data_IF_432656746457
#
_entry.id   IF_432656746457
#
_cell.length_a   1.000
_cell.length_b   1.000
_cell.length_c   1.000
_cell.angle_alpha   90.00
_cell.angle_beta   90.00
_cell.angle_gamma   90.00
#
_symmetry.space_group_name_H-M   'P 1'
#
loop_
_entity.id
_entity.type
_entity.pdbx_description
1 polymer ?
#
# COMPACT_ATOMS: atom_id res chain seq x y z
N UNK A 1 -26.98 -6.91 -12.26
CA UNK A 1 -25.47 -6.13 -12.49
C UNK A 1 -25.40 -5.82 -10.75
N UNK A 2 -23.70 -6.18 -10.69
CA UNK A 2 -22.97 -6.09 -9.38
C UNK A 2 -22.45 -4.57 -8.89
N UNK A 3 -23.14 -3.75 -7.73
CA UNK A 3 -22.47 -3.17 -7.73
C UNK A 3 -21.44 -3.12 -6.73
N UNK A 4 -19.74 -1.94 -6.98
CA UNK A 4 -18.55 -2.62 -6.33
C UNK A 4 -18.21 -1.38 -6.01
N UNK A 5 -17.56 -1.10 -5.06
CA UNK A 5 -16.82 -0.38 -4.52
C UNK A 5 -15.23 -0.36 -4.12
N UNK A 6 -14.04 0.15 -4.85
CA UNK A 6 -12.65 -0.21 -4.57
C UNK A 6 -12.55 0.68 -4.08
N UNK A 7 -12.06 0.29 -2.63
CA UNK A 7 -11.00 1.58 -1.99
C UNK A 7 -9.92 0.96 -2.08
N UNK A 8 -9.06 2.35 -2.35
CA UNK A 8 -7.21 1.85 -1.88
C UNK A 8 -6.37 2.91 -1.46
N UNK A 9 -5.19 2.78 -0.89
CA UNK A 9 -4.65 3.51 -0.05
C UNK A 9 -2.89 3.06 -1.44
N UNK A 10 -2.83 4.74 -2.09
CA UNK A 10 -1.32 4.13 -2.54
C UNK A 10 -0.07 4.89 -2.51
N UNK A 11 0.94 4.58 -2.03
CA UNK A 11 2.00 4.94 -1.65
C UNK A 11 2.61 5.84 -2.80
N UNK A 12 3.10 4.54 -3.83
CA UNK A 12 4.14 5.26 -4.88
C UNK A 12 3.24 5.13 -6.60
N UNK A 13 1.71 4.95 -6.29
CA UNK A 13 0.65 4.76 -7.57
C UNK A 13 1.30 3.13 -7.91
N UNK A 14 1.55 2.79 -7.00
CA UNK A 14 1.48 1.09 -8.11
C UNK A 14 0.34 0.74 -7.82
N UNK A 15 -0.16 0.43 -6.38
CA UNK A 15 -1.72 0.26 -5.75
C UNK A 15 -2.82 1.23 -6.90
N UNK A 16 -2.64 1.98 -7.01
CA UNK A 16 -4.05 2.96 -8.23
C UNK A 16 -3.62 2.26 -9.11
N UNK A 17 -2.29 1.55 -9.91
CA UNK A 17 -1.91 1.53 -10.89
C UNK A 17 -3.20 -0.04 -11.02
N UNK A 18 -2.70 -1.29 -10.04
CA UNK A 18 -3.62 -2.51 -9.56
C UNK A 18 -5.20 -1.76 -9.45
N UNK A 19 -5.27 -1.45 -8.77
CA UNK A 19 -6.86 -0.63 -9.00
C UNK A 19 -7.65 -0.61 -10.11
N UNK A 20 -6.73 0.08 -11.13
CA UNK A 20 -7.30 0.31 -12.20
C UNK A 20 -7.19 -0.86 -13.29
N UNK A 21 -6.59 -1.84 -13.18
CA UNK A 21 -6.80 -3.41 -13.94
C UNK A 21 -7.61 -3.47 -13.04
N UNK A 22 -8.42 -4.03 -12.18
CA UNK A 22 -9.02 -4.91 -11.46
C UNK A 22 -10.57 -3.77 -11.98
N UNK A 23 -10.72 -2.69 -11.76
CA UNK A 23 -11.87 -1.80 -12.56
C UNK A 23 -11.74 -2.33 -14.15
N UNK A 24 -11.05 -2.11 -14.45
CA UNK A 24 -11.33 -2.53 -16.33
C UNK A 24 -11.57 -3.71 -16.31
N UNK A 25 -11.35 -4.98 -15.53
CA UNK A 25 -11.81 -6.37 -15.72
C UNK A 25 -13.32 -6.51 -15.75
N UNK A 26 -13.88 -5.74 -13.86
CA UNK A 26 -14.77 -5.83 -13.71
C UNK A 26 -15.78 -4.89 -14.48
N UNK A 27 -15.51 -3.75 -15.39
CA UNK A 27 -16.33 -3.08 -15.90
C UNK A 27 -16.60 -4.03 -17.75
N UNK A 28 -15.73 -5.06 -17.64
CA UNK A 28 -15.74 -5.59 -19.14
C UNK A 28 -16.86 -7.27 -19.23
N UNK A 29 -17.53 -6.88 -17.58
CA UNK A 29 -18.50 -8.19 -16.92
C UNK A 29 -19.57 -7.42 -16.54
N UNK A 30 -20.04 -6.12 -16.94
CA UNK A 30 -21.09 -5.14 -16.93
C UNK A 30 -20.86 -5.30 -14.92
N UNK A 31 -20.45 -4.72 -14.35
CA UNK A 31 -20.17 -4.53 -13.20
C UNK A 31 -20.03 -2.81 -13.16
N UNK A 32 -21.04 -2.27 -12.29
CA UNK A 32 -20.94 -0.73 -11.92
C UNK A 32 -20.09 -0.85 -10.66
N UNK A 33 -18.84 -0.07 -11.22
CA UNK A 33 -17.43 -0.12 -10.43
C UNK A 33 -17.23 1.74 -9.99
N UNK A 34 -17.16 1.62 -8.65
CA UNK A 34 -16.47 2.97 -8.35
C UNK A 34 -15.48 2.81 -7.50
N UNK A 35 -14.55 3.70 -7.74
CA UNK A 35 -13.03 3.61 -7.35
C UNK A 35 -12.83 4.95 -6.23
N UNK A 36 -12.40 5.12 -4.94
CA UNK A 36 -12.22 5.90 -4.34
C UNK A 36 -10.66 5.41 -3.85
N UNK A 37 -10.23 6.44 -3.53
CA UNK A 37 -8.56 6.69 -3.17
C UNK A 37 -9.14 7.00 -1.51
N UNK A 38 -8.68 6.82 -0.66
CA UNK A 38 -9.23 6.89 0.96
C UNK A 38 -8.94 8.19 1.11
N UNK A 39 -7.62 8.39 0.68
CA UNK A 39 -7.38 10.03 0.56
C UNK A 39 -8.20 11.46 0.15
N UNK A 40 -9.26 10.82 -0.67
CA UNK A 40 -10.12 11.85 -0.78
C UNK A 40 -11.35 12.09 -0.04
N UNK A 41 -11.48 11.00 0.77
CA UNK A 41 -12.63 11.05 1.59
C UNK A 41 -12.40 11.48 3.08
N UNK A 42 -10.79 11.10 3.13
CA UNK A 42 -10.44 11.68 3.97
C UNK A 42 -9.06 12.10 4.34
N UNK A 43 -8.98 13.18 5.35
CA UNK A 43 -7.29 13.71 5.64
C UNK A 43 -7.01 12.19 6.58
N UNK A 44 -6.09 11.70 5.90
CA UNK A 44 -5.17 10.70 5.96
C UNK A 44 -4.24 11.17 7.50
N UNK A 45 -3.44 12.28 7.11
CA UNK A 45 -2.48 12.94 8.16
C UNK A 45 -3.13 13.40 9.43
N UNK A 46 -4.20 13.90 9.52
CA UNK A 46 -5.26 14.40 10.65
C UNK A 46 -5.69 12.89 11.30
N UNK A 47 -5.86 11.87 10.89
CA UNK A 47 -6.54 10.85 10.95
C UNK A 47 -5.53 10.07 11.79
N UNK A 48 -4.52 9.87 11.13
CA UNK A 48 -3.16 8.82 11.84
C UNK A 48 -2.85 9.36 12.99
N UNK A 49 -2.54 10.75 12.56
CA UNK A 49 -1.81 11.49 14.12
C UNK A 49 -2.85 11.06 15.34
N UNK A 50 -4.14 11.34 15.17
CA UNK A 50 -5.04 11.33 16.18
C UNK A 50 -4.98 9.98 17.25
N UNK A 51 -4.23 8.80 16.63
CA UNK A 51 -4.28 7.67 16.68
C UNK A 51 -3.61 6.90 15.99
N UNK A 52 -2.09 6.91 16.40
CA UNK A 52 -0.61 7.01 15.19
C UNK A 52 -0.47 5.24 15.80
N UNK A 53 -1.12 4.20 14.45
CA UNK A 53 -0.98 3.16 14.52
C UNK A 53 0.70 2.48 13.76
N UNK A 54 1.51 2.21 14.79
CA UNK A 54 2.60 1.57 14.01
C UNK A 54 3.16 -0.15 13.58
N UNK A 55 4.10 0.11 12.84
CA UNK A 55 4.33 -1.34 12.51
C UNK A 55 5.45 -1.90 13.52
N UNK A 56 5.83 -2.87 13.78
CA UNK A 56 6.98 -3.50 14.38
C UNK A 56 8.24 -3.28 14.18
N UNK A 57 8.43 -2.83 12.65
CA UNK A 57 9.44 -2.51 12.11
C UNK A 57 10.20 -1.11 12.63
N UNK A 58 8.83 -0.06 12.62
CA UNK A 58 9.10 1.01 12.73
C UNK A 58 9.25 0.97 14.38
N UNK A 59 8.68 0.64 15.23
CA UNK A 59 8.90 0.61 16.75
C UNK A 59 10.02 0.09 16.67
N UNK A 60 11.22 -1.29 16.62
CA UNK A 60 12.17 -1.20 16.36
C UNK A 60 13.48 -0.21 15.83
N UNK A 61 13.11 0.51 14.79
CA UNK A 61 13.68 1.59 14.72
C UNK A 61 14.08 2.52 15.41
N UNK A 62 12.86 3.12 15.65
CA UNK A 62 12.68 4.10 17.04
C UNK A 62 13.26 3.72 17.99
N UNK A 63 13.28 2.60 18.50
CA UNK A 63 14.26 2.26 19.44
C UNK A 63 15.45 2.08 19.38
N UNK A 64 15.85 1.72 18.67
CA UNK A 64 17.69 1.29 18.18
C UNK A 64 18.49 2.96 17.40
N UNK A 65 17.40 3.22 16.67
CA UNK A 65 18.31 4.87 16.05
C UNK A 65 16.69 5.52 16.24
N UNK A 66 16.55 6.21 17.15
CA UNK A 66 15.54 7.32 17.45
C UNK A 66 16.03 9.04 16.31
N UNK A 67 14.93 9.19 15.99
CA UNK A 67 14.92 10.67 14.99
C UNK A 67 15.55 11.82 15.49
N UNK A 68 14.60 11.71 16.92
CA UNK A 68 14.80 13.05 18.09
C UNK A 68 14.83 12.16 19.37
N UNK A 69 14.71 13.52 20.18
CA UNK A 69 14.69 13.19 21.81
C UNK A 69 13.03 13.01 22.53
N UNK A 70 12.05 13.18 21.18
CA UNK A 70 11.09 13.16 21.82
C UNK A 70 10.08 11.74 22.05
N UNK A 71 9.49 11.80 22.86
CA UNK A 71 8.87 10.07 22.65
C UNK A 71 7.78 10.14 21.52
N UNK A 72 8.02 8.69 21.04
CA UNK A 72 7.12 8.69 19.97
C UNK A 72 6.03 8.28 19.93
N UNK A 73 5.19 9.22 19.89
CA UNK A 73 3.79 8.85 20.48
C UNK A 73 2.51 7.37 19.52
N UNK A 74 3.15 6.30 20.15
CA UNK A 74 2.48 5.42 18.64
C UNK A 74 1.40 4.15 19.69
N UNK A 75 0.72 3.42 19.12
CA UNK A 75 -0.16 2.27 19.33
C UNK A 75 0.66 1.00 18.63
N UNK A 76 0.63 0.37 19.21
CA UNK A 76 1.28 -1.13 18.31
C UNK A 76 0.00 -1.45 17.89
N UNK A 77 -0.03 -2.18 16.84
CA UNK A 77 -1.32 -3.53 16.44
C UNK A 77 -2.33 -3.77 17.28
N UNK A 78 -1.92 -4.65 18.26
CA UNK A 78 -2.41 -4.82 19.62
C UNK A 78 -3.32 -4.43 19.93
N UNK A 79 -2.81 -3.09 20.70
CA UNK A 79 -3.41 -2.17 21.41
C UNK A 79 -4.56 -1.66 20.39
N UNK A 80 -4.17 -1.08 19.19
CA UNK A 80 -4.82 -0.17 18.01
C UNK A 80 -6.39 -1.23 18.09
N UNK A 81 -5.79 -2.12 17.42
CA UNK A 81 -7.30 -3.77 17.74
C UNK A 81 -8.06 -2.92 18.51
N UNK A 82 -7.67 -3.27 20.10
CA UNK A 82 -8.38 -4.02 21.12
C UNK A 82 -8.33 -2.08 21.78
N UNK A 83 -8.25 -0.97 21.25
CA UNK A 83 -8.63 0.34 21.65
C UNK A 83 -10.07 0.92 20.40
N UNK A 84 -9.50 -0.25 19.36
CA UNK A 84 -10.37 0.66 18.03
C UNK A 84 -12.20 0.81 18.66
N UNK A 85 -12.35 2.25 18.35
CA UNK A 85 -13.99 3.21 18.26
C UNK A 85 -13.83 3.72 16.76
N UNK A 86 -15.51 3.28 16.27
CA UNK A 86 -15.45 4.43 15.12
C UNK A 86 -15.85 5.61 15.24
N UNK A 87 -14.87 6.44 14.14
CA UNK A 87 -14.91 7.73 13.60
C UNK A 87 -16.18 8.24 13.57
N UNK A 88 -17.18 9.02 14.69
CA UNK A 88 -18.21 9.83 14.36
C UNK A 88 -18.56 10.35 13.34
N UNK A 89 -17.36 10.83 12.45
CA UNK A 89 -17.25 11.31 10.78
C UNK A 89 -17.74 10.03 10.21
N UNK A 90 -17.27 8.90 10.10
CA UNK A 90 -17.23 7.91 9.38
C UNK A 90 -19.03 6.89 9.73
N UNK A 91 -19.91 7.53 10.14
CA UNK A 91 -21.09 6.61 10.42
C UNK A 91 -22.02 6.43 9.69
N UNK A 92 -21.80 8.06 8.42
CA UNK A 92 -22.82 7.86 7.38
C UNK A 92 -22.57 6.51 6.41
N UNK A 93 -20.83 6.51 6.30
CA UNK A 93 -20.40 5.32 5.41
C UNK A 93 -21.31 3.84 5.71
N UNK A 94 -21.96 3.44 6.89
CA UNK A 94 -22.46 2.40 6.96
C UNK A 94 -23.83 1.91 6.04
N UNK A 95 -24.45 3.31 6.15
CA UNK A 95 -25.51 3.13 5.39
C UNK A 95 -25.11 3.84 3.91
N UNK A 96 -23.73 4.67 3.29
CA UNK A 96 -24.05 4.73 2.41
C UNK A 96 -23.11 3.72 1.28
N UNK A 97 -22.79 2.93 2.05
CA UNK A 97 -22.15 1.43 0.94
C UNK A 97 -22.90 0.44 1.32
N UNK A 98 -24.59 0.43 1.90
CA UNK A 98 -25.31 -0.39 2.06
C UNK A 98 -25.69 -1.21 0.56
N UNK A 99 -25.79 0.31 -0.03
CA UNK A 99 -25.90 -0.08 -1.41
C UNK A 99 -25.21 -1.20 -2.52
N UNK A 100 -23.33 -1.31 -2.06
CA UNK A 100 -23.06 -2.17 -2.91
C UNK A 100 -22.71 -3.25 -2.19
N UNK A 101 -22.67 -4.61 -3.26
CA UNK A 101 -22.91 -5.99 -3.18
C UNK A 101 -21.46 -6.49 -2.89
N UNK A 102 -20.70 -5.65 -3.38
CA UNK A 102 -19.18 -6.08 -3.00
C UNK A 102 -18.00 -5.07 -2.70
N UNK A 103 -17.24 -5.23 -1.49
CA UNK A 103 -16.22 -3.71 -1.50
C UNK A 103 -14.82 -4.52 -1.47
N UNK A 104 -13.88 -3.79 -2.30
CA UNK A 104 -12.58 -4.25 -2.53
C UNK A 104 -11.79 -3.08 -1.03
N UNK A 105 -10.56 -3.21 -0.54
CA UNK A 105 -9.73 -2.86 0.02
C UNK A 105 -8.15 -3.23 -0.39
N UNK A 106 -8.03 -2.27 -0.75
CA UNK A 106 -6.95 -1.98 -1.80
C UNK A 106 -5.57 -1.44 -0.82
N UNK A 107 -3.82 -1.48 -0.67
CA UNK A 107 -3.07 -1.45 -0.12
C UNK A 107 -1.51 -1.79 0.03
N UNK A 108 -0.61 -1.21 -0.62
CA UNK A 108 0.66 -1.43 -0.28
C UNK A 108 1.14 -2.46 0.76
N UNK A 109 2.01 -3.51 0.64
CA UNK A 109 2.59 -3.97 2.02
C UNK A 109 3.51 -3.58 2.43
N UNK A 110 3.74 -3.10 3.40
CA UNK A 110 4.62 -3.20 4.38
C UNK A 110 4.96 -3.62 5.65
N UNK A 111 6.54 -4.34 5.51
CA UNK A 111 6.38 -5.20 6.53
C UNK A 111 5.52 -7.00 6.61
N UNK A 112 4.67 -6.94 5.33
CA UNK A 112 4.03 -8.09 5.48
C UNK A 112 2.35 -7.42 6.30
N UNK A 113 2.05 -6.27 6.51
CA UNK A 113 1.28 -5.56 6.78
C UNK A 113 0.47 -4.77 5.74
N UNK A 114 -0.81 -3.55 5.56
CA UNK A 114 -1.33 -3.12 5.48
C UNK A 114 -0.92 -1.71 5.34
N UNK A 115 -0.91 -0.37 4.76
CA UNK A 115 -0.07 0.64 5.16
C UNK A 115 -1.16 1.19 6.40
N UNK A 116 -0.43 2.09 7.27
CA UNK A 116 -0.79 1.83 8.68
C UNK A 116 -1.96 3.41 8.06
N UNK A 117 -1.82 4.26 7.55
CA UNK A 117 -2.96 4.77 7.14
C UNK A 117 -4.21 3.96 6.79
N UNK A 118 -4.14 2.75 5.92
CA UNK A 118 -5.09 2.17 5.27
C UNK A 118 -5.40 1.11 6.77
N UNK A 119 -4.52 0.72 7.84
CA UNK A 119 -4.86 0.12 8.95
C UNK A 119 -5.68 0.53 9.80
N UNK A 120 -5.37 2.37 9.82
CA UNK A 120 -6.17 3.13 10.86
C UNK A 120 -7.67 3.62 9.99
N UNK A 121 -7.70 3.59 8.94
CA UNK A 121 -8.69 4.23 8.06
C UNK A 121 -9.96 3.18 8.69
N UNK A 122 -9.35 1.74 8.23
CA UNK A 122 -10.48 0.52 8.84
C UNK A 122 -10.65 0.66 10.26
N UNK A 123 -9.64 0.90 10.88
CA UNK A 123 -10.24 0.19 12.63
C UNK A 123 -11.41 1.84 13.10
N UNK A 124 -10.91 2.89 12.18
CA UNK A 124 -11.90 4.33 12.77
C UNK A 124 -13.42 4.12 11.87
N UNK A 125 -13.42 3.13 10.84
CA UNK A 125 -15.37 2.51 10.21
C UNK A 125 -16.27 2.36 11.25
N UNK A 126 -17.68 2.43 11.21
CA UNK A 126 -18.23 1.89 11.73
C UNK A 126 -18.36 0.48 11.53
N UNK A 127 -19.29 0.01 11.98
CA UNK A 127 -19.34 -1.89 12.27
C UNK A 127 -20.81 -2.11 11.01
N UNK A 128 -20.15 -2.86 9.98
CA UNK A 128 -21.37 -2.60 8.86
C UNK A 128 -21.79 -4.38 9.40
N UNK A 129 -22.73 -4.35 8.37
CA UNK A 129 -23.88 -5.70 8.65
C UNK A 129 -23.16 -6.97 7.86
N UNK A 130 -23.34 -8.18 8.34
CA UNK A 130 -22.83 -9.02 7.56
C UNK A 130 -23.10 -9.84 6.82
N UNK A 131 -24.14 -8.85 5.76
CA UNK A 131 -24.23 -9.53 4.60
C UNK A 131 -23.11 -8.59 3.44
N UNK A 132 -22.42 -7.50 3.60
CA UNK A 132 -22.09 -7.07 2.70
C UNK A 132 -20.58 -7.67 2.17
N UNK A 133 -20.43 -8.08 0.91
CA UNK A 133 -19.19 -9.10 1.10
C UNK A 133 -17.74 -8.14 0.65
N UNK A 134 -16.68 -8.47 1.10
CA UNK A 134 -15.64 -7.76 1.01
C UNK A 134 -13.95 -8.45 0.49
N UNK A 135 -13.40 -8.20 -0.32
CA UNK A 135 -12.10 -9.10 -0.49
C UNK A 135 -11.17 -8.17 -0.50
N UNK A 136 -9.98 -7.93 -0.38
CA UNK A 136 -8.71 -7.57 -0.16
C UNK A 136 -7.51 -7.48 -1.59
N UNK A 137 -6.62 -6.22 -1.69
CA UNK A 137 -6.07 -6.64 -2.81
C UNK A 137 -4.75 -6.01 -2.50
N UNK A 138 -3.72 -6.74 -2.65
CA UNK A 138 -2.82 -6.26 -2.66
C UNK A 138 -1.63 -6.07 -3.50
N UNK A 139 -0.01 -4.85 -3.38
CA UNK A 139 1.00 -4.52 -4.18
C UNK A 139 1.75 -5.04 -3.43
N UNK A 140 3.06 -5.64 -3.98
CA UNK A 140 4.22 -5.62 -3.10
C UNK A 140 5.52 -6.17 -3.54
N UNK A 141 6.56 -5.63 -3.46
CA UNK A 141 7.64 -5.94 -4.44
C UNK A 141 8.39 -7.49 -3.77
N UNK A 142 7.80 -8.27 -3.41
CA UNK A 142 8.40 -9.28 -3.26
C UNK A 142 7.17 -10.77 -2.72
N UNK A 143 6.26 -10.41 -1.40
CA UNK A 143 5.63 -11.11 -1.17
C UNK A 143 4.47 -10.19 -0.17
N UNK A 144 3.42 -10.77 -0.27
CA UNK A 144 2.05 -10.69 0.45
C UNK A 144 2.06 -10.19 2.05
N UNK A 145 2.80 -12.03 2.14
CA UNK A 145 2.95 -12.33 3.73
C UNK A 145 2.09 -12.73 4.68
N UNK A 146 1.26 -12.13 5.59
CA UNK A 146 0.34 -12.11 6.33
C UNK A 146 -0.77 -11.01 6.34
N UNK A 147 -0.89 -9.93 4.78
CA UNK A 147 -1.53 -8.83 4.16
C UNK A 147 -3.11 -9.42 4.79
N UNK A 148 -3.37 -11.13 3.63
CA UNK A 148 -4.60 -11.28 3.34
C UNK A 148 -5.11 -11.81 4.87
N UNK A 149 -4.66 -12.15 5.76
CA UNK A 149 -5.28 -12.82 7.10
C UNK A 149 -5.56 -11.85 8.00
N UNK A 150 -4.34 -10.77 7.68
CA UNK A 150 -4.68 -9.35 8.79
C UNK A 150 -5.98 -8.47 8.19
N UNK A 151 -6.16 -8.66 7.31
CA UNK A 151 -7.00 -7.39 5.90
C UNK A 151 -8.84 -8.68 6.92
N UNK A 152 -8.21 -9.86 6.47
CA UNK A 152 -9.65 -10.83 6.76
C UNK A 152 -9.57 -10.64 7.82
N UNK A 153 -9.35 -10.66 8.86
CA UNK A 153 -9.67 -10.51 10.47
C UNK A 153 -10.27 -8.90 11.05
N UNK A 154 -9.26 -8.18 10.42
CA UNK A 154 -9.98 -6.96 10.68
C UNK A 154 -10.96 -6.33 9.89
N UNK A 155 -11.13 -6.94 8.91
CA UNK A 155 -12.90 -6.62 8.04
C UNK A 155 -14.00 -7.23 8.39
N UNK A 156 -13.59 -8.38 9.04
CA UNK A 156 -14.18 -9.34 9.59
C UNK A 156 -15.04 -8.83 10.99
N UNK A 157 -14.04 -8.46 11.79
CA UNK A 157 -14.20 -7.33 13.25
C UNK A 157 -15.37 -6.30 12.47
N UNK A 158 -14.68 -5.75 11.51
CA UNK A 158 -15.96 -4.43 11.10
C UNK A 158 -17.39 -5.06 11.17
N UNK A 159 -17.54 -6.35 10.59
CA UNK A 159 -18.70 -7.21 10.35
C UNK A 159 -18.81 -7.07 8.97
N UNK A 160 -17.89 -7.33 8.17
CA UNK A 160 -17.98 -7.51 6.97
C UNK A 160 -18.07 -8.97 6.46
N UNK A 161 -18.60 -9.88 5.56
CA UNK A 161 -18.50 -11.02 5.06
C UNK A 161 -17.15 -11.32 3.61
N UNK A 162 -15.80 -11.67 4.71
CA UNK A 162 -14.64 -11.80 3.96
C UNK A 162 -14.69 -12.80 2.67
N UNK A 163 -14.82 -12.47 1.17
CA UNK A 163 -14.62 -13.45 0.66
C UNK A 163 -13.12 -13.78 0.00
N UNK A 164 -12.38 -13.09 -0.27
CA UNK A 164 -11.13 -13.53 -0.93
C UNK A 164 -9.77 -12.57 -1.01
N UNK A 165 -9.01 -12.86 -2.03
CA UNK A 165 -7.70 -11.56 -1.78
C UNK A 165 -7.33 -12.16 -3.04
N UNK A 166 -6.77 -10.63 -3.61
CA UNK A 166 -5.75 -10.31 -4.77
C UNK A 166 -4.16 -10.37 -4.55
N UNK A 167 -3.20 -11.07 -5.09
CA UNK A 167 -1.89 -10.28 -4.80
C UNK A 167 -1.15 -9.74 -6.35
N UNK A 168 -0.54 -8.85 -6.73
CA UNK A 168 0.46 -8.59 -6.99
C UNK A 168 1.92 -8.05 -7.09
N UNK A 169 2.60 -8.48 -7.52
CA UNK A 169 3.78 -7.57 -8.04
C UNK A 169 4.50 -7.30 -9.02
N UNK A 170 4.54 -5.63 -9.32
CA UNK A 170 4.98 -5.04 -10.07
C UNK A 170 6.51 -4.55 -10.68
N UNK A 171 6.68 -4.14 -9.69
CA UNK A 171 8.41 -3.20 -10.32
C UNK A 171 8.42 -3.03 -8.65
N UNK A 172 9.77 -2.88 -8.53
CA UNK A 172 10.25 -3.19 -7.26
C UNK A 172 10.71 -1.51 -6.67
N UNK A 173 9.15 -0.83 -6.32
CA UNK A 173 9.48 0.77 -6.57
C UNK A 173 9.83 0.90 -5.02
N UNK A 174 9.58 0.13 -3.96
CA UNK A 174 10.66 0.62 -2.69
C UNK A 174 12.40 0.30 -2.86
N UNK A 175 12.84 -0.99 -3.55
CA UNK A 175 14.02 -1.08 -4.36
C UNK A 175 14.89 -0.15 -4.92
N UNK A 176 13.90 0.69 -5.77
CA UNK A 176 14.50 1.38 -6.49
C UNK A 176 15.19 3.25 -5.74
N UNK A 177 15.20 3.30 -4.88
CA UNK A 177 15.73 4.34 -4.18
C UNK A 177 17.21 3.57 -3.44
N UNK A 178 17.59 2.56 -3.64
CA UNK A 178 18.87 2.29 -3.27
C UNK A 178 19.77 1.45 -4.63
N UNK A 179 19.20 2.11 -5.43
CA UNK A 179 19.85 1.92 -7.24
C UNK A 179 20.53 3.19 -7.48
N UNK A 180 22.01 3.00 -7.76
CA UNK A 180 22.49 4.19 -8.55
C UNK A 180 21.56 4.63 -10.04
N UNK A 181 21.55 3.40 -10.38
CA UNK A 181 21.12 3.76 -12.02
C UNK A 181 19.51 2.75 -12.35
N UNK A 182 18.26 3.20 -12.11
CA UNK A 182 17.32 2.70 -12.37
C UNK A 182 17.01 3.17 -14.41
N UNK A 183 16.46 2.24 -14.84
CA UNK A 183 16.08 2.34 -16.21
C UNK A 183 14.84 1.92 -15.98
N UNK A 184 14.12 3.25 -16.47
CA UNK A 184 12.67 3.58 -16.55
C UNK A 184 11.98 2.69 -17.72
N UNK A 185 12.74 2.36 -19.10
CA UNK A 185 12.50 1.65 -19.88
C UNK A 185 12.19 0.23 -19.65
N UNK A 186 13.20 -0.31 -19.31
CA UNK A 186 13.53 -2.03 -18.15
C UNK A 186 12.29 -1.83 -17.21
N UNK A 187 12.07 -1.14 -16.38
CA UNK A 187 11.37 -1.49 -15.81
C UNK A 187 9.55 -1.28 -15.85
N UNK A 188 9.30 -0.25 -17.05
CA UNK A 188 7.70 0.52 -17.65
C UNK A 188 8.00 -1.13 -18.46
N UNK A 189 8.54 -1.77 -19.29
CA UNK A 189 8.34 -3.23 -19.75
C UNK A 189 8.49 -4.22 -18.94
N UNK A 190 8.48 -4.35 -17.91
CA UNK A 190 8.45 -5.50 -16.53
C UNK A 190 7.11 -4.88 -16.41
N UNK A 191 6.78 -3.57 -15.76
CA UNK A 191 5.26 -3.11 -15.39
C UNK A 191 4.27 -3.86 -16.65
N UNK A 192 4.61 -3.63 -17.74
CA UNK A 192 3.89 -4.00 -18.98
C UNK A 192 3.38 -5.37 -18.89
N UNK A 193 4.60 -6.28 -18.83
CA UNK A 193 4.22 -7.94 -18.24
C UNK A 193 3.39 -8.21 -17.09
N UNK A 194 3.89 -7.47 -16.08
CA UNK A 194 3.12 -7.89 -14.49
C UNK A 194 1.96 -7.52 -14.87
N UNK A 195 1.74 -6.41 -15.60
CA UNK A 195 -0.02 -6.28 -15.51
C UNK A 195 -0.77 -7.03 -16.12
N UNK A 196 -0.39 -7.43 -17.48
CA UNK A 196 -0.41 -8.79 -18.25
C UNK A 196 -1.02 -10.02 -17.13
N UNK A 197 -0.22 -10.52 -16.53
CA UNK A 197 0.00 -11.41 -15.61
C UNK A 197 -1.07 -11.20 -14.50
N UNK A 198 -1.10 -9.74 -13.88
CA UNK A 198 -2.15 -8.85 -13.01
C UNK A 198 -3.66 -9.89 -13.49
N UNK A 199 -3.96 -9.01 -14.67
CA UNK A 199 -5.43 -8.97 -15.62
C UNK A 199 -5.37 -10.39 -15.53
N UNK A 200 -4.74 -11.93 -15.83
CA UNK A 200 -5.41 -13.29 -15.58
C UNK A 200 -5.36 -13.55 -13.98
N UNK A 201 -4.64 -13.19 -13.23
CA UNK A 201 -5.22 -13.24 -11.78
C UNK A 201 -6.73 -12.57 -11.14
N UNK A 202 -7.09 -11.31 -11.80
CA UNK A 202 -8.02 -10.80 -11.70
C UNK A 202 -9.43 -11.41 -12.57
N UNK A 203 -9.15 -11.77 -13.84
CA UNK A 203 -9.77 -12.62 -14.49
C UNK A 203 -10.55 -13.69 -13.63
N UNK A 204 -9.47 -14.72 -13.26
CA UNK A 204 -9.63 -16.06 -12.46
C UNK A 204 -10.46 -15.90 -11.30
N UNK A 205 -10.26 -14.68 -10.58
CA UNK A 205 -10.68 -13.95 -9.04
C UNK A 205 -12.09 -13.66 -9.34
N UNK A 206 -12.43 -13.06 -10.49
CA UNK A 206 -13.86 -12.64 -10.82
C UNK A 206 -14.61 -13.64 -11.20
N UNK A 207 -14.28 -14.57 -12.04
CA UNK A 207 -15.01 -15.64 -11.83
C UNK A 207 -15.36 -16.39 -11.02
N UNK A 208 -14.53 -16.26 -9.95
CA UNK A 208 -15.01 -17.04 -8.45
C UNK A 208 -16.38 -16.04 -8.21
N UNK A 209 -15.79 -14.93 -8.02
CA UNK A 209 -16.45 -13.86 -7.19
C UNK A 209 -17.86 -13.79 -8.11
N UNK A 210 -18.24 -14.06 -9.06
CA UNK A 210 -19.30 -14.06 -10.02
C UNK A 210 -20.27 -15.54 -9.70
N UNK A 211 -19.39 -16.71 -9.55
CA UNK A 211 -19.88 -18.09 -8.97
C UNK A 211 -20.69 -17.67 -7.24
N UNK A 212 -19.77 -16.71 -6.86
CA UNK A 212 -20.26 -16.52 -5.49
C UNK A 212 -21.78 -15.84 -5.37
N UNK A 213 -22.27 -14.95 -6.19
CA UNK A 213 -23.37 -14.19 -6.26
C UNK A 213 -24.22 -15.21 -7.56
N UNK A 214 -23.81 -15.58 -8.13
CA UNK A 214 -24.88 -16.29 -8.65
C UNK A 214 -25.02 -17.87 -8.84
N UNK A 215 -24.51 -18.53 -8.10
CA UNK A 215 -24.38 -19.97 -7.63
C UNK A 215 -24.28 -20.60 -8.39
N UNK A 216 -22.69 -20.72 -9.56
CA UNK A 216 -21.78 -21.53 -10.22
C UNK A 216 -21.12 -22.37 -9.68
N UNK A 217 -20.88 -23.55 -9.99
CA UNK A 217 -20.08 -24.10 -9.27
C UNK A 217 -18.39 -23.67 -9.96
N UNK A 218 -17.67 -22.98 -9.07
CA UNK A 218 -16.36 -22.62 -9.50
C UNK A 218 -15.35 -23.03 -8.07
N UNK A 219 -14.93 -24.63 -8.54
CA UNK A 219 -13.40 -24.35 -7.13
C UNK A 219 -12.81 -23.93 -7.77
N UNK A 220 -12.33 -22.43 -6.48
CA UNK A 220 -11.33 -21.77 -6.58
C UNK A 220 -10.21 -22.45 -5.76
N UNK A 221 -9.34 -23.25 -6.70
CA UNK A 221 -7.88 -23.59 -5.87
C UNK A 221 -6.83 -22.56 -6.00
N UNK A 222 -6.85 -22.68 -4.46
CA UNK A 222 -5.31 -21.51 -4.24
C UNK A 222 -4.29 -22.01 -4.71
N UNK A 223 -3.61 -21.38 -5.66
CA UNK A 223 -2.46 -22.45 -6.51
C UNK A 223 -0.97 -22.69 -5.68
N UNK A 224 -1.47 -22.42 -3.69
CA UNK A 224 -0.07 -22.67 -3.56
C UNK A 224 -0.36 -23.37 -2.16
N UNK A 225 -1.16 -24.14 -1.05
CA UNK A 225 -1.23 -24.41 -0.50
C UNK A 225 0.23 -24.70 0.27
N UNK A 226 1.20 -25.35 0.05
CA UNK A 226 2.40 -26.01 -0.09
C UNK A 226 3.10 -24.58 0.36
N UNK A 227 3.34 -23.64 -0.48
CA UNK A 227 3.97 -22.40 0.35
C UNK A 227 3.46 -21.20 1.15
N UNK A 228 2.28 -22.13 1.91
CA UNK A 228 1.43 -21.02 3.21
C UNK A 228 2.13 -21.90 4.13
N UNK A 229 2.93 -23.35 4.25
CA UNK A 229 3.83 -24.02 5.14
C UNK A 229 4.92 -23.77 5.61
N UNK A 230 5.96 -23.73 4.11
CA UNK A 230 7.01 -23.53 3.92
C UNK A 230 7.24 -21.93 4.28
N UNK A 231 6.01 -21.03 4.27
CA UNK A 231 5.99 -19.95 4.14
C UNK A 231 6.66 -19.49 5.74
N UNK A 232 6.01 -20.01 6.40
CA UNK A 232 6.28 -19.63 7.84
C UNK A 232 7.55 -19.36 8.43
N UNK A 233 8.32 -20.51 8.29
CA UNK A 233 9.63 -20.08 8.34
C UNK A 233 10.56 -18.92 7.75
N UNK A 234 10.50 -19.25 6.02
CA UNK A 234 10.75 -18.13 5.39
C UNK A 234 10.13 -16.54 5.80
N UNK A 235 8.94 -16.78 6.15
CA UNK A 235 8.73 -15.24 6.81
C UNK A 235 9.15 -14.82 7.93
N UNK A 236 9.83 -15.63 8.96
CA UNK A 236 10.52 -15.37 9.96
C UNK A 236 11.79 -15.05 9.39
N UNK A 237 12.46 -15.59 9.04
CA UNK A 237 13.83 -15.26 8.18
C UNK A 237 13.63 -14.12 7.23
N UNK A 238 12.65 -14.27 6.67
CA UNK A 238 12.94 -13.17 5.48
C UNK A 238 12.00 -11.52 6.19
N UNK A 239 11.21 -11.17 7.30
CA UNK A 239 10.88 -10.93 8.28
C UNK A 239 12.02 -9.94 9.08
N UNK A 240 13.04 -11.01 9.71
CA UNK A 240 14.08 -10.92 10.55
C UNK A 240 15.26 -10.05 9.49
N UNK A 241 15.51 -10.92 8.17
CA UNK A 241 16.77 -9.96 7.62
C UNK A 241 16.45 -8.93 6.84
N UNK A 242 14.98 -8.93 6.60
CA UNK A 242 14.15 -7.54 6.45
C UNK A 242 14.28 -6.48 7.23
N UNK A 243 13.62 -6.32 8.20
CA UNK A 243 13.90 -5.95 9.54
C UNK A 243 15.48 -5.72 9.91
N UNK A 244 16.53 -6.80 9.66
CA UNK A 244 17.76 -6.47 10.38
C UNK A 244 17.81 -5.38 8.94
N UNK A 245 17.98 -5.39 7.82
CA UNK A 245 18.25 -4.47 6.89
C UNK A 245 17.67 -3.44 7.10
N UNK A 246 16.48 -2.80 7.09
CA UNK A 246 15.85 -1.90 7.10
C UNK A 246 16.15 -0.96 7.96
N UNK A 247 16.64 -1.58 9.15
CA UNK A 247 17.05 -0.68 10.42
C UNK A 247 18.41 -0.73 10.67
N UNK A 248 19.53 -1.22 9.66
CA UNK A 248 20.64 -1.08 9.52
C UNK A 248 21.01 0.08 8.73
N UNK A 249 20.55 -0.16 7.44
CA UNK A 249 20.77 0.46 6.29
C UNK A 249 19.78 1.37 5.73
N UNK A 250 18.84 1.32 6.10
CA UNK A 250 18.09 2.33 5.13
C UNK A 250 17.05 3.46 6.35
N UNK A 251 16.66 2.87 7.21
CA UNK A 251 16.28 3.93 8.33
C UNK A 251 16.96 5.53 8.43
N UNK A 252 16.32 6.54 8.62
CA UNK A 252 17.18 7.76 8.95
C UNK A 252 16.02 8.97 8.39
N UNK A 253 16.69 10.58 8.04
CA UNK A 253 16.30 11.23 7.42
C UNK A 253 17.11 12.34 7.58
N UNK A 254 17.33 12.70 6.39
CA UNK A 254 18.63 13.61 5.72
C UNK A 254 18.18 14.81 5.16
N UNK A 255 18.94 16.22 5.01
CA UNK A 255 18.33 17.06 3.92
C UNK A 255 19.80 17.38 3.82
N UNK A 256 19.66 17.91 2.21
CA UNK A 256 20.78 18.92 1.29
C UNK A 256 20.32 19.77 1.44
N UNK A 257 20.71 20.72 2.30
CA UNK A 257 20.29 22.37 2.21
C UNK A 257 20.40 23.05 1.07
N UNK A 258 21.41 22.72 0.35
CA UNK A 258 21.58 23.75 -0.94
C UNK A 258 20.87 23.18 -2.01
N UNK A 259 20.14 21.34 -1.73
CA UNK A 259 19.68 21.07 -3.23
C UNK A 259 18.02 21.52 -2.62
N UNK A 260 17.38 21.80 -1.40
CA UNK A 260 16.29 22.30 -1.22
C UNK A 260 15.86 23.39 -1.38
N UNK A 261 15.19 23.66 -2.21
CA UNK A 261 14.01 24.98 -2.89
C UNK A 261 12.82 25.12 -1.84
N UNK A 262 12.81 24.23 -0.66
CA UNK A 262 12.27 24.43 0.56
C UNK A 262 10.08 24.99 -0.50
N UNK A 263 10.57 23.88 -1.22
CA UNK A 263 8.74 23.95 -2.15
C UNK A 263 7.39 23.20 -1.54
N UNK A 264 7.76 22.43 -0.09
CA UNK A 264 6.92 21.76 0.78
C UNK A 264 6.60 20.55 -0.23
N UNK A 265 6.58 20.07 -0.99
CA UNK A 265 5.88 18.88 -1.78
C UNK A 265 6.20 17.61 -0.57
N UNK A 266 7.31 17.74 0.40
CA UNK A 266 7.84 16.10 1.09
C UNK A 266 6.57 16.44 2.22
N UNK A 267 6.33 16.94 2.51
CA UNK A 267 5.27 17.70 3.70
C UNK A 267 3.88 17.57 3.32
N UNK A 268 3.71 18.14 2.08
CA UNK A 268 2.24 17.93 1.88
C UNK A 268 1.39 16.31 1.14
N UNK A 269 2.64 15.80 0.80
CA UNK A 269 2.54 14.25 0.16
C UNK A 269 2.50 13.41 1.52
N UNK A 270 3.14 14.12 2.81
CA UNK A 270 3.26 12.95 3.72
C UNK A 270 2.08 12.60 4.18
N UNK A 271 1.33 11.32 3.76
CA UNK A 271 0.17 10.82 4.26
C UNK A 271 0.01 10.12 6.03
N UNK A 272 1.12 10.29 6.83
CA UNK A 272 1.04 10.29 8.12
C UNK A 272 1.15 11.39 8.77
N UNK A 273 1.78 12.98 7.66
CA UNK A 273 1.58 13.85 8.31
C UNK A 273 3.07 14.18 9.32
N UNK A 274 4.02 13.49 9.11
CA UNK A 274 5.19 13.11 9.85
C UNK A 274 6.21 14.10 10.14
N UNK A 275 6.43 15.04 8.66
CA UNK A 275 7.51 16.42 8.45
C UNK A 275 6.90 17.06 8.69
N UNK A 276 7.15 18.18 9.26
CA UNK A 276 7.44 19.75 9.93
C UNK A 276 8.65 20.02 9.36
N UNK A 277 8.64 21.57 9.86
CA UNK A 277 9.84 22.58 9.36
C UNK A 277 10.59 22.61 10.37
N UNK A 278 12.03 22.66 10.34
CA UNK A 278 12.85 23.44 11.82
C UNK A 278 12.63 24.61 11.36
N UNK A 279 13.75 25.30 12.30
CA UNK A 279 13.60 26.92 12.58
C UNK A 279 14.58 27.79 11.42
N UNK A 280 15.04 27.11 10.59
CA UNK A 280 15.17 27.65 9.34
C UNK A 280 14.37 26.99 7.71
N UNK A 281 13.52 26.63 8.16
CA UNK A 281 11.94 26.39 7.08
C UNK A 281 12.64 25.07 6.31
N UNK A 282 13.36 24.33 7.10
CA UNK A 282 14.03 23.09 5.92
C UNK A 282 13.18 21.54 6.42
N UNK A 283 12.97 20.72 5.77
CA UNK A 283 11.61 19.41 6.24
C UNK A 283 12.63 18.78 7.37
N UNK A 284 12.17 18.42 8.21
CA UNK A 284 12.80 17.24 9.14
C UNK A 284 11.88 16.42 9.82
N UNK A 285 12.06 15.40 10.23
CA UNK A 285 11.16 13.78 10.85
C UNK A 285 11.65 14.11 12.13
N UNK A 286 10.99 13.98 13.06
CA UNK A 286 11.30 13.74 14.50
C UNK A 286 10.76 12.14 14.54
N UNK A 287 10.66 11.38 13.63
CA UNK A 287 9.51 9.97 14.35
C UNK A 287 10.01 8.87 13.48
N UNK A 288 10.39 7.88 13.05
CA UNK A 288 10.46 6.68 11.95
C UNK A 288 8.68 6.46 11.24
N UNK A 289 8.71 6.61 10.13
CA UNK A 289 7.28 6.42 8.95
C UNK A 289 7.59 5.17 8.99
N UNK A 290 6.11 4.66 7.90
CA UNK A 290 6.08 3.51 7.50
C UNK A 290 6.75 3.54 6.44
N UNK A 291 7.75 4.40 6.09
CA UNK A 291 8.72 4.13 4.95
C UNK A 291 8.01 4.05 3.27
N UNK A 292 7.24 5.06 2.81
CA UNK A 292 5.93 4.75 1.65
C UNK A 292 7.16 5.12 0.87
N UNK A 293 8.03 5.81 0.84
CA UNK A 293 8.61 6.77 0.06
C UNK A 293 8.22 7.98 -0.63
N UNK A 294 7.09 8.49 -0.65
CA UNK A 294 6.62 9.41 -0.96
C UNK A 294 7.18 10.65 -1.29
N UNK A 295 7.70 10.87 -0.44
CA UNK A 295 8.60 12.55 0.51
C UNK A 295 9.96 12.22 -0.31
N UNK A 296 10.27 11.30 -1.06
CA UNK A 296 11.32 10.59 -2.09
C UNK A 296 11.33 10.97 -3.48
N UNK A 297 10.42 10.45 -3.44
CA UNK A 297 9.90 10.53 -4.99
C UNK A 297 9.05 11.28 -5.65
N UNK A 298 8.82 12.45 -4.83
CA UNK A 298 7.84 13.72 -4.61
C UNK A 298 8.82 15.03 -4.71
N UNK A 299 10.07 15.23 -4.17
CA UNK A 299 11.09 15.84 -4.39
C UNK A 299 11.76 16.54 -5.40
N UNK A 300 11.39 17.59 -5.79
CA UNK A 300 11.80 17.64 -7.43
C UNK A 300 13.38 18.24 -7.68
N UNK A 301 13.91 18.24 -6.44
CA UNK A 301 15.12 18.34 -6.41
C UNK A 301 16.16 17.47 -5.73
N UNK A 302 15.25 16.00 -5.24
CA UNK A 302 16.11 15.01 -4.90
C UNK A 302 16.86 15.75 -3.62
N UNK A 303 16.51 16.25 -2.82
CA UNK A 303 17.46 17.02 -1.64
C UNK A 303 17.22 16.19 -0.64
N UNK A 304 16.09 14.84 -0.45
CA UNK A 304 15.61 14.13 0.59
C UNK A 304 16.64 12.81 0.92
N UNK A 305 16.90 12.29 1.79
CA UNK A 305 17.46 10.70 1.81
C UNK A 305 17.17 10.55 3.41
N UNK A 306 16.91 8.97 2.94
CA UNK A 306 17.14 8.50 4.29
C UNK A 306 18.05 7.91 5.44
N UNK A 307 18.74 7.19 4.14
CA UNK A 307 20.76 6.96 4.55
C UNK A 307 21.46 7.21 3.43
N UNK A 308 22.97 7.01 4.06
CA UNK A 308 24.02 6.75 3.49
C UNK A 308 23.78 5.67 1.99
N UNK A 309 22.71 4.47 1.67
CA UNK A 309 22.10 3.63 1.39
C UNK A 309 21.58 4.41 -0.07
N UNK A 310 20.35 5.54 0.38
CA UNK A 310 19.34 6.26 -0.49
C UNK A 310 20.12 7.63 -0.51
N UNK A 311 21.41 8.12 -0.05
CA UNK A 311 21.80 9.64 -0.91
C UNK A 311 22.49 9.30 -2.26
N UNK A 312 22.15 10.55 -2.99
CA UNK A 312 22.00 10.27 -4.45
C UNK A 312 21.98 9.17 -5.21
N UNK A 313 21.13 8.26 -4.65
CA UNK A 313 20.49 7.47 -5.76
C UNK A 313 18.72 7.70 -6.41
N UNK A 314 18.88 6.84 -7.31
CA UNK A 314 17.64 6.80 -8.62
C UNK A 314 15.97 6.97 -7.69
N UNK A 315 15.14 7.68 -7.86
CA UNK A 315 13.60 7.87 -8.06
C UNK A 315 12.82 6.92 -8.16
N UNK A 316 11.61 6.73 -7.73
CA UNK A 316 10.79 5.89 -7.97
C UNK A 316 9.62 7.10 -9.03
N UNK A 317 9.33 6.99 -10.08
CA UNK A 317 8.62 7.94 -10.77
C UNK A 317 6.99 7.96 -10.76
N UNK A 318 6.91 6.60 -10.54
CA UNK A 318 5.36 5.90 -10.46
C UNK A 318 5.15 5.32 -11.87
N UNK A 319 3.86 4.43 -11.86
CA UNK A 319 3.90 3.45 -13.15
C UNK A 319 3.33 4.40 -14.34
N UNK A 320 2.77 5.69 -14.28
CA UNK A 320 2.44 6.43 -15.82
C UNK A 320 3.68 6.84 -16.05
N UNK A 321 4.76 7.83 -15.68
CA UNK A 321 5.82 8.02 -16.22
C UNK A 321 7.16 6.58 -16.57
N UNK A 322 7.11 5.41 -16.65
CA UNK A 322 7.11 4.37 -16.84
C UNK A 322 6.84 3.42 -18.21
N UNK A 323 5.65 3.58 -17.92
CA UNK A 323 4.63 3.54 -19.27
C UNK A 323 4.86 3.66 -20.10
N UNK A 324 4.69 5.52 -19.88
CA UNK A 324 5.52 6.47 -21.04
C UNK A 324 6.85 5.96 -21.24
N UNK A 325 8.02 5.73 -20.87
CA UNK A 325 9.13 5.55 -21.19
C UNK A 325 9.39 4.17 -21.75
N UNK A 326 8.41 3.11 -21.78
CA UNK A 326 8.31 1.79 -22.04
C UNK A 326 7.75 2.00 -23.63
N UNK A 327 6.69 3.19 -24.08
CA UNK A 327 5.79 3.32 -24.82
C UNK A 327 6.93 3.85 -26.08
N UNK A 328 7.88 5.40 -25.25
CA UNK A 328 8.74 5.88 -26.64
C UNK A 328 9.65 4.80 -27.08
N UNK A 329 10.25 4.03 -25.77
CA UNK A 329 11.36 3.12 -26.79
C UNK A 329 11.12 1.72 -27.16
N UNK A 330 9.35 1.94 -27.94
CA UNK A 330 8.85 0.67 -28.43
C UNK A 330 9.07 -0.60 -27.34
N UNK A 331 7.79 -1.32 -27.46
CA UNK A 331 7.74 -2.67 -26.94
C UNK A 331 8.39 -3.64 -27.63
N UNK A 332 9.58 -3.79 -27.18
CA UNK A 332 10.01 -5.31 -27.65
C UNK A 332 9.23 -6.39 -28.47
N UNK A 333 9.67 -6.63 -29.72
CA UNK A 333 8.61 -7.58 -30.66
C UNK A 333 8.77 -8.88 -29.70
N UNK A 334 9.13 -9.27 -28.56
CA UNK A 334 9.12 -10.42 -28.09
C UNK A 334 8.05 -10.24 -26.93
N UNK A 335 7.30 -8.65 -26.77
CA UNK A 335 6.25 -9.14 -25.73
C UNK A 335 5.01 -9.40 -26.41
N UNK A 336 5.14 -9.73 -28.07
CA UNK A 336 3.60 -10.12 -28.61
C UNK A 336 3.29 -11.19 -28.55
N UNK A 337 3.86 -11.99 -27.96
CA UNK A 337 3.94 -13.91 -28.03
C UNK A 337 3.05 -13.89 -26.79
#
# INVERSE_FOLDING_TARGET
MLKVLLLYFSGTGITRHFTSLIREEMEKRDYACDVIDIEEITDLPTLWQKKPVALRYTIRAETKHPLSKYPWPYMDLREAIKSAKPNPAFAGMANDWSEYDLIGFGSPVYAFRPAPVMIRFILDLPVFNRSIRVFSFATHDGAQGDFENFMKNILTIKGFKYVGHLDQSFVNSAAAVMLKNFDYAKAGRVLIKKSFEARKKIFIFLEYIHSLFYGISYRYRNPNPLGSLIGIPWRFFYSYGIDFFLNHFLFGFGIHKEECIQCMACVQQCPQGLIELDAEGYPIRHYHCMYCLRCLNWCPTDALYFSKATDGKARFPGPDVLLQAALEQGLDKRLRK
#
